data_IF_603260322259
#
_entry.id   IF_603260322259
#
_cell.length_a   1.000
_cell.length_b   1.000
_cell.length_c   1.000
_cell.angle_alpha   90.00
_cell.angle_beta   90.00
_cell.angle_gamma   90.00
#
_symmetry.space_group_name_H-M   'P 1'
#
loop_
_entity.id
_entity.type
_entity.pdbx_description
1 polymer ?
#
# COMPACT_ATOMS: atom_id res chain seq x y z
N UNK A 1 -5.35 8.13 -28.28
CA UNK A 1 -5.65 8.81 -26.65
C UNK A 1 -5.04 7.58 -25.47
N UNK A 2 -4.36 8.05 -24.75
CA UNK A 2 -3.74 7.54 -23.92
C UNK A 2 -4.05 6.55 -22.64
N UNK A 3 -3.81 5.34 -22.81
CA UNK A 3 -4.39 4.71 -21.27
C UNK A 3 -3.50 3.84 -20.34
N UNK A 4 -2.22 3.55 -21.30
CA UNK A 4 -1.29 3.23 -20.37
C UNK A 4 0.25 4.17 -20.72
N UNK A 5 1.28 4.59 -19.56
CA UNK A 5 2.12 4.94 -19.25
C UNK A 5 3.14 4.53 -18.57
N UNK A 6 4.42 4.09 -18.89
CA UNK A 6 5.55 3.84 -18.40
C UNK A 6 6.88 4.77 -18.77
N UNK A 7 7.15 4.90 -17.66
CA UNK A 7 8.31 5.49 -17.38
C UNK A 7 9.08 5.35 -16.54
N UNK A 8 9.19 3.98 -16.03
CA UNK A 8 9.81 3.41 -15.46
C UNK A 8 11.46 2.94 -15.42
N UNK A 9 12.30 3.09 -14.61
CA UNK A 9 13.70 3.03 -14.53
C UNK A 9 14.15 4.49 -15.21
N UNK A 10 14.01 5.50 -14.99
CA UNK A 10 14.60 6.60 -15.61
C UNK A 10 15.18 7.98 -14.52
N UNK A 11 15.01 8.82 -14.70
CA UNK A 11 15.86 9.75 -13.77
C UNK A 11 14.25 11.41 -13.47
N UNK A 12 13.34 10.82 -13.47
CA UNK A 12 12.26 11.55 -13.03
C UNK A 12 12.41 12.04 -11.65
N UNK A 13 12.57 13.15 -11.38
CA UNK A 13 12.40 13.72 -9.61
C UNK A 13 12.25 14.72 -9.37
N UNK A 14 11.69 14.90 -8.06
CA UNK A 14 10.78 15.72 -7.50
C UNK A 14 9.55 15.46 -7.52
N UNK A 15 8.89 16.78 -7.82
CA UNK A 15 7.05 16.34 -7.61
C UNK A 15 6.39 16.13 -9.19
N UNK A 16 6.05 15.31 -9.46
CA UNK A 16 5.35 14.79 -11.03
C UNK A 16 4.11 15.48 -10.91
N UNK A 17 3.84 16.60 -11.33
CA UNK A 17 2.40 17.15 -12.20
C UNK A 17 2.08 16.17 -13.02
N UNK A 18 0.66 16.17 -12.97
CA UNK A 18 -0.51 15.63 -13.89
C UNK A 18 -0.85 16.71 -14.29
N UNK A 19 -0.69 17.69 -15.42
CA UNK A 19 -1.64 19.31 -15.72
C UNK A 19 -3.03 18.42 -16.42
N UNK A 20 -4.00 19.01 -15.90
CA UNK A 20 -5.46 18.56 -16.07
C UNK A 20 -5.80 17.49 -16.92
N UNK A 21 -7.23 17.74 -16.94
CA UNK A 21 -8.07 15.71 -17.30
C UNK A 21 -7.77 15.31 -18.78
N UNK A 22 -6.12 16.04 -19.39
CA UNK A 22 -6.32 15.28 -20.73
C UNK A 22 -5.69 14.28 -20.62
N UNK A 23 -5.73 13.16 -19.88
CA UNK A 23 -5.70 11.49 -19.68
C UNK A 23 -6.65 10.99 -19.36
N UNK A 24 -8.04 11.29 -19.69
CA UNK A 24 -9.25 10.83 -19.22
C UNK A 24 -9.43 9.21 -19.21
N UNK A 25 -8.54 9.00 -20.01
CA UNK A 25 -8.63 7.06 -20.35
C UNK A 25 -7.26 6.04 -19.55
N UNK A 26 -6.73 7.43 -18.85
CA UNK A 26 -5.10 6.66 -18.67
C UNK A 26 -6.28 5.79 -17.33
N UNK A 27 -5.20 4.74 -17.46
CA UNK A 27 -5.94 3.50 -16.58
C UNK A 27 -4.61 2.80 -16.10
N UNK A 28 -3.44 2.88 -16.36
CA UNK A 28 -2.28 2.49 -15.94
C UNK A 28 -0.96 3.68 -16.19
N UNK A 29 -0.45 4.06 -14.90
CA UNK A 29 0.87 4.71 -14.63
C UNK A 29 1.98 4.56 -13.98
N UNK A 30 2.77 3.85 -14.39
CA UNK A 30 3.80 3.10 -14.14
C UNK A 30 5.26 4.05 -13.90
N UNK A 31 5.32 4.66 -13.05
CA UNK A 31 6.32 5.84 -12.75
C UNK A 31 7.61 4.71 -11.53
N UNK A 32 7.73 3.67 -11.57
CA UNK A 32 8.72 3.19 -10.36
C UNK A 32 10.13 3.14 -10.69
N UNK A 33 11.24 3.37 -10.02
CA UNK A 33 12.64 3.03 -10.21
C UNK A 33 12.61 4.23 -10.74
N UNK A 34 12.30 5.72 -9.98
CA UNK A 34 12.46 6.94 -10.43
C UNK A 34 13.26 7.57 -9.03
N UNK A 35 13.21 9.17 -8.94
CA UNK A 35 13.51 9.78 -7.77
C UNK A 35 12.05 10.46 -7.00
N UNK A 36 11.42 10.42 -7.45
CA UNK A 36 9.84 11.09 -7.83
C UNK A 36 9.93 11.37 -6.12
N UNK A 37 9.35 12.43 -5.46
CA UNK A 37 9.07 12.84 -3.87
C UNK A 37 7.65 12.51 -3.72
N UNK A 38 6.80 12.97 -4.83
CA UNK A 38 5.24 12.63 -5.10
C UNK A 38 4.52 13.25 -6.11
N UNK A 39 3.35 12.83 -6.19
CA UNK A 39 2.57 13.24 -7.34
C UNK A 39 1.58 14.39 -7.20
N UNK A 40 1.42 15.52 -7.55
CA UNK A 40 0.27 16.79 -7.76
C UNK A 40 -0.58 16.53 -9.05
N UNK A 41 -1.83 16.20 -8.71
CA UNK A 41 -2.93 16.41 -9.77
C UNK A 41 -3.30 15.03 -10.23
N UNK A 42 -2.86 13.92 -9.49
CA UNK A 42 -3.15 12.24 -9.44
C UNK A 42 -4.89 12.26 -9.10
N UNK A 43 -5.38 13.51 -8.99
CA UNK A 43 -7.12 12.92 -8.53
C UNK A 43 -7.51 13.30 -10.24
N UNK A 44 -6.71 14.33 -11.20
CA UNK A 44 -7.75 14.50 -12.29
C UNK A 44 -7.24 13.22 -12.90
N UNK A 45 -6.84 12.02 -12.70
CA UNK A 45 -6.75 10.92 -13.76
C UNK A 45 -8.41 9.93 -13.05
N UNK A 46 -9.46 10.14 -12.92
CA UNK A 46 -10.43 9.83 -12.55
C UNK A 46 -10.84 8.20 -12.89
N UNK A 47 -10.17 7.51 -14.36
CA UNK A 47 -9.57 6.52 -14.19
C UNK A 47 -8.87 5.65 -14.30
N UNK A 48 -8.00 6.12 -13.32
CA UNK A 48 -6.49 5.32 -13.27
C UNK A 48 -6.91 3.95 -11.97
N UNK A 49 -6.47 2.87 -12.30
CA UNK A 49 -6.59 1.66 -11.75
C UNK A 49 -5.29 1.03 -11.56
N UNK A 50 -3.94 1.40 -11.77
CA UNK A 50 -2.91 0.77 -10.98
C UNK A 50 -2.02 1.93 -11.07
N UNK A 51 -1.90 2.16 -10.03
CA UNK A 51 -0.22 3.16 -9.81
C UNK A 51 0.99 2.50 -9.65
N UNK A 52 2.31 2.91 -9.86
CA UNK A 52 3.57 2.16 -9.12
C UNK A 52 4.15 3.18 -9.14
N UNK A 53 4.96 3.56 -8.21
CA UNK A 53 5.87 4.38 -7.39
C UNK A 53 6.60 3.78 -6.39
N UNK A 54 7.23 2.16 -6.68
CA UNK A 54 8.07 1.62 -6.30
C UNK A 54 9.32 2.55 -6.83
N UNK A 55 10.91 1.68 -5.14
CA UNK A 55 11.94 2.31 -6.10
C UNK A 55 12.01 3.67 -5.82
N UNK A 56 11.39 4.95 -5.25
CA UNK A 56 10.90 6.29 -5.44
C UNK A 56 11.71 6.90 -4.07
N UNK A 57 11.44 8.07 -3.99
CA UNK A 57 11.84 9.17 -3.07
C UNK A 57 10.73 9.56 -1.98
N UNK A 58 9.44 8.87 -2.04
CA UNK A 58 8.27 9.39 -1.86
C UNK A 58 9.16 9.29 -0.16
N UNK A 59 7.99 10.55 0.66
CA UNK A 59 8.40 10.24 2.04
C UNK A 59 7.29 10.59 3.06
N UNK A 60 7.33 10.49 4.09
CA UNK A 60 6.30 10.88 4.87
C UNK A 60 4.93 10.29 5.35
N UNK A 61 3.75 10.61 5.87
CA UNK A 61 2.87 9.56 6.09
C UNK A 61 1.92 9.19 4.74
N UNK A 62 1.46 8.11 4.52
CA UNK A 62 1.08 7.95 3.59
C UNK A 62 -0.22 7.76 3.11
N UNK A 63 -1.52 8.40 3.92
CA UNK A 63 -2.37 9.15 4.12
C UNK A 63 -2.27 10.46 3.62
N UNK A 64 -0.89 11.61 4.10
CA UNK A 64 -1.14 12.85 3.23
C UNK A 64 -0.77 12.73 1.50
N UNK A 65 0.61 11.33 0.99
CA UNK A 65 0.52 11.29 0.10
C UNK A 65 -0.71 10.74 -0.95
N UNK A 66 -1.02 9.93 0.00
CA UNK A 66 -2.55 9.58 -1.14
C UNK A 66 -3.91 10.35 -0.77
N UNK A 67 -3.58 11.51 -0.53
CA UNK A 67 -4.64 12.41 -0.09
C UNK A 67 -5.59 12.75 -1.60
N UNK A 68 -4.53 13.16 -2.28
CA UNK A 68 -5.27 13.45 -4.14
C UNK A 68 -5.05 12.17 -4.42
N UNK A 69 -5.02 11.19 -4.88
CA UNK A 69 -5.24 10.00 -5.44
C UNK A 69 -6.31 9.32 -5.64
N UNK A 70 -6.69 8.97 -7.17
CA UNK A 70 -8.33 8.40 -7.32
C UNK A 70 -8.50 7.61 -6.42
N UNK A 71 -9.92 7.45 -5.95
CA UNK A 71 -9.98 6.63 -5.04
C UNK A 71 -10.63 5.41 -5.45
N UNK A 72 -10.81 5.16 -6.90
CA UNK A 72 -11.10 3.80 -7.84
C UNK A 72 -9.93 3.27 -7.82
N UNK A 73 -8.75 3.40 -6.93
CA UNK A 73 -7.52 2.44 -7.49
C UNK A 73 -7.76 0.79 -7.35
N UNK A 74 -7.01 0.13 -8.08
CA UNK A 74 -7.47 -1.32 -7.83
C UNK A 74 -5.66 -1.63 -7.54
N UNK A 75 -4.65 -1.42 -7.89
CA UNK A 75 -3.25 -1.78 -7.52
C UNK A 75 -2.46 -0.47 -7.37
N UNK A 76 -2.31 -0.17 -6.58
CA UNK A 76 -1.23 0.85 -5.31
C UNK A 76 -0.06 -0.24 -5.28
N UNK A 77 1.32 0.70 -5.27
CA UNK A 77 2.95 0.01 -4.97
C UNK A 77 3.68 1.13 -5.00
N UNK A 78 3.98 0.95 -3.80
CA UNK A 78 5.13 1.94 -2.87
C UNK A 78 6.22 1.21 -2.50
N UNK A 79 6.54 0.22 -2.75
CA UNK A 79 7.55 -0.67 -2.05
C UNK A 79 8.77 0.39 -2.18
N UNK A 80 9.99 -0.21 -1.32
CA UNK A 80 10.94 1.20 -1.71
C UNK A 80 11.25 2.35 -1.35
N UNK A 81 10.54 3.10 -0.27
CA UNK A 81 10.37 4.19 -0.54
C UNK A 81 10.44 4.79 1.00
N UNK A 82 10.83 5.73 1.38
CA UNK A 82 10.59 6.49 2.90
C UNK A 82 9.73 7.01 3.70
N UNK A 83 8.24 6.12 3.27
CA UNK A 83 7.34 6.31 4.04
C UNK A 83 6.88 5.93 5.59
N UNK A 84 6.57 7.22 6.40
CA UNK A 84 6.82 6.84 7.73
C UNK A 84 5.64 6.49 8.71
N UNK A 85 4.01 6.93 7.79
CA UNK A 85 3.18 6.63 8.71
C UNK A 85 2.17 5.84 7.74
N UNK A 86 0.58 5.44 8.15
CA UNK A 86 -0.17 4.11 7.31
C UNK A 86 -0.95 4.70 8.77
N UNK A 87 -2.27 6.02 8.29
CA UNK A 87 -3.28 5.38 8.87
C UNK A 87 -5.04 5.27 8.37
N UNK A 88 -5.19 5.62 6.96
CA UNK A 88 -6.66 5.69 6.09
C UNK A 88 -6.15 5.40 5.14
N UNK A 89 -6.33 4.02 4.60
CA UNK A 89 -6.29 3.96 3.20
C UNK A 89 -7.74 3.76 2.94
N UNK A 90 -8.43 3.86 3.58
CA UNK A 90 -10.23 3.11 3.85
C UNK A 90 -11.20 4.25 2.30
N UNK A 91 -10.31 5.43 2.09
CA UNK A 91 -11.09 6.31 1.15
C UNK A 91 -10.46 5.47 -0.40
N UNK A 92 -9.49 4.78 -0.46
CA UNK A 92 -9.22 3.49 -1.85
C UNK A 92 -10.43 2.49 -1.41
N UNK A 93 -11.27 2.94 -1.83
CA UNK A 93 -12.62 1.91 -2.02
C UNK A 93 -12.45 0.39 -2.63
N UNK A 94 -11.77 0.49 -3.78
CA UNK A 94 -11.77 -0.38 -4.48
C UNK A 94 -10.43 -1.01 -5.02
N UNK A 95 -9.33 -1.19 -4.04
CA UNK A 95 -7.74 -1.18 -3.69
C UNK A 95 -8.00 -2.63 -3.29
N UNK A 96 -7.20 -3.51 -4.39
CA UNK A 96 -6.86 -4.71 -4.40
C UNK A 96 -5.76 -5.51 -4.04
N UNK A 97 -4.76 -4.72 -4.38
CA UNK A 97 -3.75 -4.96 -3.85
C UNK A 97 -3.01 -3.80 -3.42
N UNK A 98 -1.89 -4.02 -2.63
CA UNK A 98 -1.44 -2.96 -1.77
C UNK A 98 -0.02 -3.49 -1.50
N UNK A 99 1.14 -2.64 -2.25
CA UNK A 99 2.58 -3.06 -1.44
C UNK A 99 3.26 -1.78 -0.67
N UNK A 100 4.01 -1.88 0.17
CA UNK A 100 4.16 -0.60 0.77
C UNK A 100 5.64 -1.58 2.09
N UNK A 101 6.34 -2.39 1.37
CA UNK A 101 7.14 -3.25 1.67
C UNK A 101 8.34 -2.08 1.95
N UNK A 102 9.38 -2.61 2.58
CA UNK A 102 10.53 -1.89 2.07
C UNK A 102 10.45 -0.16 3.02
N UNK A 103 9.97 0.22 3.98
CA UNK A 103 9.61 1.76 4.13
C UNK A 103 9.87 1.53 5.99
N UNK A 104 9.81 3.29 6.36
CA UNK A 104 9.89 3.46 7.80
C UNK A 104 8.84 3.48 8.32
N UNK A 105 7.90 2.70 8.13
CA UNK A 105 6.14 2.60 8.44
C UNK A 105 6.26 2.19 10.16
N UNK A 106 5.91 3.14 10.74
CA UNK A 106 5.50 3.29 12.09
C UNK A 106 4.47 3.39 12.86
N UNK A 107 4.27 2.62 14.20
CA UNK A 107 2.84 2.28 15.07
C UNK A 107 1.90 1.10 14.53
N UNK A 108 0.60 1.20 14.20
CA UNK A 108 0.05 0.45 14.48
C UNK A 108 -0.93 0.57 12.82
N UNK A 109 -0.89 -0.39 11.73
CA UNK A 109 -2.16 -0.35 10.95
C UNK A 109 -3.17 -0.83 11.15
N UNK A 110 -4.51 -0.02 10.90
CA UNK A 110 -5.87 -0.21 11.07
C UNK A 110 -6.36 -0.99 9.82
N UNK A 111 -6.95 -2.43 9.88
CA UNK A 111 -7.45 -2.88 8.50
C UNK A 111 -8.89 -2.79 8.85
N UNK A 112 -9.70 -1.38 8.26
CA UNK A 112 -11.12 -1.42 8.48
C UNK A 112 -12.02 -2.32 7.73
N UNK A 113 -13.36 -2.42 8.33
CA UNK A 113 -14.09 -3.76 7.16
C UNK A 113 -14.40 -3.18 5.97
N UNK A 114 -14.50 -1.57 5.98
CA UNK A 114 -14.94 -1.01 4.47
C UNK A 114 -13.44 -1.19 3.88
N UNK A 115 -12.25 -1.22 3.97
CA UNK A 115 -11.65 -0.89 3.29
C UNK A 115 -10.61 -2.66 2.72
N UNK A 116 -11.01 -3.72 3.97
CA UNK A 116 -10.85 -5.10 3.65
C UNK A 116 -12.03 -5.85 2.84
N UNK A 117 -12.94 -5.01 2.32
CA UNK A 117 -14.23 -5.61 1.81
C UNK A 117 -13.97 -5.94 -0.07
N UNK A 118 -12.40 -4.96 -0.31
CA UNK A 118 -11.84 -5.40 -1.65
C UNK A 118 -10.53 -5.56 -2.03
N UNK A 119 -9.49 -5.93 -0.91
CA UNK A 119 -8.41 -6.02 -1.01
C UNK A 119 -8.20 -7.49 -0.74
N UNK A 120 -7.17 -7.97 -1.42
CA UNK A 120 -7.58 -9.41 -1.55
C UNK A 120 -5.94 -9.44 -0.88
N UNK A 121 -4.76 -8.63 -1.02
CA UNK A 121 -3.42 -8.79 -1.15
C UNK A 121 -2.63 -7.36 -0.35
N UNK A 122 -1.79 -7.66 0.84
CA UNK A 122 -0.93 -6.40 1.25
C UNK A 122 0.31 -7.10 1.60
N UNK A 123 1.03 -6.28 1.03
CA UNK A 123 2.29 -6.79 1.38
C UNK A 123 3.54 -5.39 2.50
N UNK A 124 3.71 -5.74 3.48
CA UNK A 124 3.85 -4.54 4.56
C UNK A 124 5.43 -5.04 5.10
N UNK A 125 6.16 -5.93 3.80
CA UNK A 125 7.45 -6.39 4.72
C UNK A 125 8.63 -5.48 5.27
N UNK A 126 9.66 -5.80 5.56
CA UNK A 126 10.23 -4.51 6.19
C UNK A 126 10.18 -3.39 6.80
N UNK A 127 8.91 -3.43 6.86
CA UNK A 127 8.89 -2.47 7.77
C UNK A 127 8.50 -2.01 9.30
N UNK A 128 10.29 -2.24 10.31
CA UNK A 128 10.89 -2.30 11.33
C UNK A 128 10.25 -1.48 12.61
N UNK A 129 9.86 -0.41 12.27
CA UNK A 129 8.67 0.47 13.02
C UNK A 129 7.56 0.46 13.22
N UNK A 130 6.44 -0.65 12.72
CA UNK A 130 5.58 -1.38 12.84
C UNK A 130 5.25 -2.36 13.55
N UNK A 131 4.54 -1.61 14.74
CA UNK A 131 4.23 -2.57 16.02
C UNK A 131 2.71 -3.32 15.87
N UNK A 132 1.89 -3.44 15.17
CA UNK A 132 0.45 -3.85 15.51
C UNK A 132 -0.54 -3.43 14.30
N UNK A 133 -1.14 -4.82 13.71
CA UNK A 133 -1.74 -4.84 12.58
C UNK A 133 -3.35 -4.91 13.06
N UNK A 134 -4.36 -4.07 13.37
CA UNK A 134 -5.53 -4.53 13.94
C UNK A 134 -6.35 -4.66 12.78
N UNK A 135 -7.06 -6.10 12.68
CA UNK A 135 -7.72 -6.31 11.74
C UNK A 135 -9.39 -6.41 12.82
N UNK A 136 -10.36 -5.32 12.27
CA UNK A 136 -11.73 -5.27 12.74
C UNK A 136 -11.98 -6.75 12.57
N UNK A 137 -12.55 -7.49 13.12
CA UNK A 137 -13.05 -9.11 13.90
C UNK A 137 -13.86 -9.67 12.22
N UNK A 138 -14.49 -8.50 11.93
CA UNK A 138 -15.58 -9.32 10.48
C UNK A 138 -14.79 -8.80 9.38
N UNK A 139 -13.50 -7.80 9.58
CA UNK A 139 -13.14 -7.14 8.13
C UNK A 139 -12.47 -7.94 6.66
N UNK A 140 -12.02 -9.00 7.03
CA UNK A 140 -10.99 -9.61 5.95
C UNK A 140 -11.72 -10.47 4.90
N UNK A 141 -12.67 -10.78 4.63
CA UNK A 141 -13.62 -11.83 3.92
C UNK A 141 -12.82 -11.92 2.60
N UNK A 142 -12.23 -11.16 1.94
CA UNK A 142 -11.15 -11.07 0.71
C UNK A 142 -9.78 -11.01 0.56
N UNK A 143 -9.20 -11.34 2.25
CA UNK A 143 -7.66 -10.92 2.15
C UNK A 143 -7.13 -12.69 1.79
N UNK A 144 -6.52 -12.33 1.03
CA UNK A 144 -5.85 -13.86 1.01
C UNK A 144 -4.20 -13.96 1.40
N UNK A 145 -3.57 -12.91 1.37
CA UNK A 145 -2.35 -12.48 1.44
C UNK A 145 -1.92 -11.24 2.51
N UNK A 146 -1.59 -11.25 3.66
CA UNK A 146 -0.75 -10.55 4.33
C UNK A 146 0.59 -10.57 4.69
N UNK A 147 1.51 -10.33 4.49
CA UNK A 147 2.63 -10.14 4.13
C UNK A 147 3.74 -9.25 5.11
N UNK A 148 4.39 -9.47 6.31
CA UNK A 148 4.55 -9.07 6.81
C UNK A 148 6.47 -9.46 7.30
N UNK A 149 7.23 -10.16 6.79
CA UNK A 149 8.17 -10.43 7.01
C UNK A 149 9.29 -9.64 7.17
N UNK A 150 10.25 -9.89 7.95
CA UNK A 150 11.39 -8.77 8.55
C UNK A 150 10.81 -7.68 9.29
N UNK A 151 9.60 -7.80 10.09
CA UNK A 151 9.23 -7.18 11.27
C UNK A 151 9.21 -8.13 12.46
N UNK A 152 10.63 -7.73 13.05
CA UNK A 152 10.58 -8.37 14.25
C UNK A 152 9.39 -8.75 15.31
N UNK A 153 8.73 -7.63 16.00
CA UNK A 153 8.00 -7.55 17.22
C UNK A 153 6.85 -6.42 16.53
N UNK A 154 5.91 -7.65 15.85
CA UNK A 154 4.40 -7.48 15.80
C UNK A 154 3.05 -8.19 16.06
N UNK A 155 2.20 -7.26 16.67
CA UNK A 155 1.13 -7.90 17.16
C UNK A 155 -0.37 -8.01 16.02
N UNK A 156 -0.91 -8.73 16.14
CA UNK A 156 -1.86 -8.94 15.10
C UNK A 156 -3.01 -8.69 16.07
N UNK A 157 -3.93 -8.03 15.72
CA UNK A 157 -5.72 -8.02 17.22
C UNK A 157 -4.77 -7.96 19.07
N UNK A 158 -4.22 -7.64 19.04
CA UNK A 158 -2.73 -7.07 19.99
C UNK A 158 -2.69 -8.77 20.45
N UNK A 159 -2.72 -9.68 19.82
CA UNK A 159 -2.04 -10.94 20.25
C UNK A 159 -0.08 -10.82 19.07
N UNK A 160 0.82 -11.03 20.03
CA UNK A 160 1.70 -10.83 19.62
C UNK A 160 2.42 -11.95 18.91
N UNK A 161 2.53 -11.58 17.68
CA UNK A 161 3.40 -12.48 16.50
C UNK A 161 5.06 -12.34 16.85
N UNK A 162 5.87 -13.37 17.35
CA UNK A 162 7.03 -13.41 17.82
C UNK A 162 7.59 -14.62 16.46
N UNK A 163 7.69 -14.50 15.84
CA UNK A 163 8.30 -15.32 14.14
C UNK A 163 9.11 -14.50 13.44
N UNK A 164 10.11 -15.32 12.85
CA UNK A 164 11.01 -15.06 11.86
C UNK A 164 10.98 -15.73 10.87
N UNK A 165 9.77 -15.79 10.05
CA UNK A 165 8.93 -17.28 9.31
C UNK A 165 8.61 -16.20 8.76
N UNK A 166 8.53 -16.21 7.52
CA UNK A 166 7.81 -15.67 5.91
C UNK A 166 6.54 -16.09 5.40
N UNK A 167 5.75 -14.86 5.02
CA UNK A 167 4.79 -14.75 4.01
C UNK A 167 3.35 -15.49 4.61
N UNK A 168 2.29 -14.47 4.87
CA UNK A 168 0.80 -15.11 4.88
C UNK A 168 0.30 -16.15 3.66
N UNK A 169 0.15 -16.90 3.62
CA UNK A 169 -0.33 -17.48 2.41
C UNK A 169 -1.99 -18.03 3.38
N UNK A 170 -2.87 -17.08 3.46
CA UNK A 170 -4.20 -17.23 4.21
C UNK A 170 -4.60 -18.32 3.67
N UNK A 171 -4.73 -19.35 2.71
CA UNK A 171 -4.89 -20.61 2.07
C UNK A 171 -4.97 -21.47 3.36
N UNK A 172 -3.91 -21.19 4.64
CA UNK A 172 -4.09 -22.45 5.51
C UNK A 172 -4.44 -21.75 7.53
N UNK A 173 -6.11 -21.94 7.58
CA UNK A 173 -6.66 -21.94 8.58
C UNK A 173 -6.52 -20.13 9.41
N UNK A 174 -7.79 -20.07 10.20
CA UNK A 174 -8.00 -18.79 10.70
C UNK A 174 -6.82 -18.55 11.89
N UNK A 175 -6.53 -17.19 11.93
CA UNK A 175 -6.59 -16.49 13.84
C UNK A 175 -6.24 -16.84 14.86
N UNK A 176 -6.12 -18.24 15.05
CA UNK A 176 -6.33 -19.06 16.30
C UNK A 176 -4.68 -19.65 16.54
N UNK A 177 -4.07 -19.98 15.62
CA UNK A 177 -2.19 -20.12 15.70
C UNK A 177 -1.47 -19.20 15.63
N UNK A 178 -1.45 -17.95 15.48
CA UNK A 178 -1.11 -16.69 15.16
C UNK A 178 0.48 -16.78 16.34
N UNK A 179 0.73 -16.89 17.63
CA UNK A 179 1.22 -16.87 18.19
C UNK A 179 1.76 -18.02 18.63
N UNK A 180 2.79 -18.90 19.05
CA UNK A 180 3.44 -19.78 19.70
C UNK A 180 4.47 -19.19 20.25
N UNK A 181 4.50 -19.31 22.23
CA UNK A 181 4.82 -19.11 23.22
C UNK A 181 6.56 -18.55 22.82
#
# INVERSE_FOLDING_TARGET
MLRYLRLSENELEGYVTIASSKLPKMFLLDLNRNKIKGLVGANYLKNLRKLYLDHDNLEGDLDIVTENFPRKLWVLSFDWNSLTGIKRLEALTELKSLSISNNELKGSFIITKSFASTIYMISLSDNIGLSNIHLDSDAVPNLKSLDFYGIECISVNDEICKQNKSSWDIKFRPVQNLCED
#
